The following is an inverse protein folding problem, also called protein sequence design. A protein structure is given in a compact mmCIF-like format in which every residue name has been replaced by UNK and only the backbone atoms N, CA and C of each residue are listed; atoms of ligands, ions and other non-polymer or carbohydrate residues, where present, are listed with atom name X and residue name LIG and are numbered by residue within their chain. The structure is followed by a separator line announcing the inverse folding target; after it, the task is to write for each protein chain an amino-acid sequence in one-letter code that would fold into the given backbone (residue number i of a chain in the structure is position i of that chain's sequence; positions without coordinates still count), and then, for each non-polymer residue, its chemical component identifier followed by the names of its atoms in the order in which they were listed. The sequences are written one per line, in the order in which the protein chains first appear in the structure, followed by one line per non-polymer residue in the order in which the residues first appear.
data_IF_067060551303
#
_entry.id   IF_067060551303
#
_cell.length_a   1.000
_cell.length_b   1.000
_cell.length_c   1.000
_cell.angle_alpha   90.00
_cell.angle_beta   90.00
_cell.angle_gamma   90.00
#
_symmetry.space_group_name_H-M   'P 1'
#
loop_
_entity.id
_entity.type
_entity.pdbx_description
1 polymer ?
#
# COMPACT_ATOMS: atom_id res chain seq x y z
N UNK A 1 25.37 0.40 -7.43
CA UNK A 1 24.09 0.43 -7.61
C UNK A 1 23.53 -0.39 -6.25
N UNK A 2 23.82 -1.73 -5.67
CA UNK A 2 23.55 -2.21 -4.12
C UNK A 2 22.73 -1.21 -3.40
N UNK A 3 23.18 0.04 -3.15
CA UNK A 3 22.63 0.64 -2.18
C UNK A 3 21.52 1.53 -2.71
N UNK A 4 21.09 1.44 -4.06
CA UNK A 4 19.99 2.70 -4.60
C UNK A 4 19.16 1.18 -4.28
N UNK A 5 19.03 -0.26 -5.32
CA UNK A 5 18.26 -1.26 -4.93
C UNK A 5 17.58 -1.08 -3.10
N UNK A 6 18.68 -1.28 -2.08
CA UNK A 6 18.33 -1.02 -0.87
C UNK A 6 17.04 -0.03 -0.49
N UNK A 7 17.99 1.37 -0.66
CA UNK A 7 17.27 2.55 -0.19
C UNK A 7 15.68 2.77 -1.46
N UNK A 8 15.62 1.71 -2.57
CA UNK A 8 14.14 1.65 -3.03
C UNK A 8 13.14 0.51 -2.38
N UNK A 9 14.00 -0.71 -2.04
CA UNK A 9 13.66 -1.21 -1.08
C UNK A 9 12.90 -0.66 0.40
N UNK A 10 13.56 -0.13 0.72
CA UNK A 10 13.35 0.23 1.91
C UNK A 10 12.05 1.28 1.52
N UNK A 11 11.94 2.25 0.95
CA UNK A 11 11.32 2.90 -0.07
C UNK A 11 10.14 2.54 0.25
N UNK A 12 10.12 1.00 -0.53
CA UNK A 12 8.55 -0.03 -0.92
C UNK A 12 7.91 -0.17 0.50
N UNK A 13 9.07 -0.92 0.86
CA UNK A 13 8.28 -0.65 2.93
C UNK A 13 7.81 0.10 3.64
N UNK A 14 8.38 1.51 3.61
CA UNK A 14 7.69 2.66 4.07
C UNK A 14 6.65 2.89 3.95
N UNK A 15 6.49 2.84 2.46
CA UNK A 15 5.26 3.03 1.73
C UNK A 15 4.10 2.45 2.10
N UNK A 16 4.52 0.95 2.04
CA UNK A 16 3.56 -0.24 2.78
C UNK A 16 3.15 -0.33 3.94
N UNK A 17 4.24 0.40 4.98
CA UNK A 17 3.60 0.61 6.08
C UNK A 17 2.60 1.47 6.70
N UNK A 18 2.80 3.04 6.04
CA UNK A 18 1.73 4.02 6.06
C UNK A 18 0.47 3.61 5.49
N UNK A 19 0.27 2.98 4.29
CA UNK A 19 -0.76 1.97 3.94
C UNK A 19 -1.59 1.55 4.95
N UNK A 20 -0.71 1.00 5.74
CA UNK A 20 -0.89 -0.74 6.75
C UNK A 20 -1.23 0.07 8.00
N UNK A 21 -1.04 1.01 8.03
CA UNK A 21 -1.05 2.21 9.45
C UNK A 21 -2.49 2.71 9.35
N UNK A 22 -2.61 3.38 8.16
CA UNK A 22 -4.45 3.61 7.52
C UNK A 22 -5.29 3.07 7.41
N UNK A 23 -5.17 1.60 6.84
CA UNK A 23 -5.48 0.30 7.63
C UNK A 23 -5.87 0.10 8.30
N UNK A 24 -5.31 0.47 9.35
CA UNK A 24 -5.45 0.10 11.14
C UNK A 24 -6.41 0.56 11.68
N UNK A 25 -5.68 2.28 11.03
CA UNK A 25 -7.04 2.94 11.64
C UNK A 25 -8.12 3.11 11.39
N UNK A 26 -8.58 2.91 9.97
CA UNK A 26 -9.60 2.83 9.39
C UNK A 26 -10.43 1.51 9.65
N UNK A 27 -9.66 0.59 9.97
CA UNK A 27 -10.23 -0.55 10.57
C UNK A 27 -11.10 -0.32 12.11
N UNK A 28 -10.34 0.12 12.90
CA UNK A 28 -10.54 0.89 14.60
C UNK A 28 -11.60 1.48 13.81
N UNK A 29 -11.74 2.73 12.59
CA UNK A 29 -12.81 3.46 13.16
C UNK A 29 -14.14 2.71 12.53
N UNK A 30 -13.94 1.91 11.37
CA UNK A 30 -15.02 1.29 11.14
C UNK A 30 -15.93 0.18 12.37
N UNK A 31 -14.81 -0.65 13.30
CA UNK A 31 -15.86 -1.26 14.13
C UNK A 31 -16.42 -0.10 15.69
N UNK A 32 -15.65 1.02 15.38
CA UNK A 32 -15.96 2.13 16.36
C UNK A 32 -17.92 2.86 15.95
N UNK A 33 -17.37 2.89 14.49
CA UNK A 33 -19.04 3.11 13.61
C UNK A 33 -20.08 2.01 13.86
N UNK A 34 -19.58 0.39 13.88
CA UNK A 34 -20.51 -0.54 13.95
C UNK A 34 -21.22 -0.76 15.40
N UNK A 35 -20.01 -0.52 16.47
CA UNK A 35 -20.36 -0.46 17.90
C UNK A 35 -21.07 0.13 18.62
N UNK A 36 -21.33 1.73 17.88
CA UNK A 36 -22.13 2.99 17.68
C UNK A 36 -23.60 2.59 17.27
N UNK A 37 -23.56 1.86 16.35
CA UNK A 37 -25.03 1.13 15.40
C UNK A 37 -25.53 0.01 16.49
N UNK A 38 -24.53 -0.44 17.20
CA UNK A 38 -25.53 -1.40 18.02
C UNK A 38 -26.04 -0.62 19.45
N UNK A 39 -25.68 0.50 19.92
CA UNK A 39 -25.94 0.76 21.12
C UNK A 39 -27.20 1.68 21.06
N UNK A 40 -28.10 1.67 22.20
CA UNK A 40 -29.58 1.52 22.11
C UNK A 40 -29.58 2.86 22.64
N UNK A 41 -29.40 4.23 21.95
CA UNK A 41 -29.24 5.70 21.76
C UNK A 41 -30.79 6.25 21.66
N UNK A 42 -31.35 7.39 22.40
CA UNK A 42 -32.21 8.15 22.04
C UNK A 42 -31.93 8.78 20.57
N UNK A 43 -31.48 9.09 19.88
CA UNK A 43 -31.37 9.23 18.94
C UNK A 43 -31.38 8.55 17.80
N UNK A 44 -32.53 8.00 16.97
CA UNK A 44 -32.90 6.56 16.53
C UNK A 44 -32.89 6.23 15.62
N UNK A 45 -33.40 7.31 14.56
CA UNK A 45 -34.12 6.70 13.33
C UNK A 45 -33.10 6.61 11.45
N UNK A 46 -32.18 8.30 11.96
CA UNK A 46 -31.28 8.44 10.52
C UNK A 46 -30.15 7.43 10.94
N UNK A 47 -29.86 7.08 12.47
CA UNK A 47 -28.69 6.88 12.86
C UNK A 47 -28.16 5.42 12.47
N UNK A 48 -28.96 4.66 12.54
CA UNK A 48 -28.07 3.43 12.84
C UNK A 48 -27.99 2.77 11.49
N UNK A 49 -28.51 3.14 10.03
CA UNK A 49 -28.39 3.01 8.85
C UNK A 49 -27.03 3.68 8.09
N UNK A 50 -27.47 4.89 8.77
CA UNK A 50 -26.03 5.43 8.52
C UNK A 50 -24.75 5.46 8.89
N UNK A 51 -24.68 4.87 9.95
CA UNK A 51 -23.44 4.49 10.68
C UNK A 51 -23.21 2.74 10.39
N UNK A 52 -24.04 2.15 10.20
CA UNK A 52 -23.81 0.77 9.37
C UNK A 52 -23.37 1.09 7.88
N UNK A 53 -23.75 2.04 7.04
CA UNK A 53 -23.38 2.26 6.03
C UNK A 53 -21.79 2.68 5.68
N UNK A 54 -21.43 4.02 6.73
CA UNK A 54 -20.28 4.26 7.29
C UNK A 54 -19.10 3.24 8.12
N UNK A 55 -19.51 2.72 8.70
CA UNK A 55 -19.05 1.36 8.61
C UNK A 55 -18.37 0.45 7.46
N UNK A 56 -19.10 0.06 6.97
CA UNK A 56 -19.14 -0.56 6.04
C UNK A 56 -18.52 0.41 4.61
N UNK A 57 -17.71 1.39 4.64
CA UNK A 57 -17.49 2.09 3.29
C UNK A 57 -16.20 1.90 4.33
N UNK A 58 -16.09 2.74 5.18
CA UNK A 58 -14.75 2.93 5.75
C UNK A 58 -13.97 1.44 5.80
N UNK A 59 -14.67 0.48 6.36
CA UNK A 59 -14.41 -0.51 6.60
C UNK A 59 -13.77 -1.25 4.91
N UNK A 60 -14.65 -1.26 3.97
CA UNK A 60 -13.94 -1.44 2.62
C UNK A 60 -12.79 -0.89 2.34
N UNK A 61 -12.61 0.75 1.93
CA UNK A 61 -11.94 1.60 2.00
C UNK A 61 -10.31 1.24 2.72
N UNK A 62 -10.63 0.90 3.91
CA UNK A 62 -9.43 0.08 4.97
C UNK A 62 -8.75 -0.97 4.54
N UNK A 63 -9.57 -1.90 4.29
CA UNK A 63 -9.34 -3.38 3.48
C UNK A 63 -8.51 -3.00 1.78
N UNK A 64 -8.95 -2.11 1.23
CA UNK A 64 -8.38 -1.84 0.17
C UNK A 64 -7.03 -1.30 -0.11
N UNK A 65 -6.71 -0.13 1.62
CA UNK A 65 -5.47 0.11 1.95
C UNK A 65 -4.72 -1.10 2.18
N UNK A 66 -4.88 -1.84 3.21
CA UNK A 66 -4.79 -3.02 3.61
C UNK A 66 -4.11 -3.99 2.37
N UNK A 67 -4.41 -3.91 1.36
CA UNK A 67 -4.13 -5.30 0.32
C UNK A 67 -3.29 -4.67 -0.54
N UNK A 68 -3.70 -3.14 -0.64
CA UNK A 68 -2.37 -2.15 -0.99
C UNK A 68 -0.98 -2.24 -0.24
N UNK A 69 -0.85 -2.11 0.67
CA UNK A 69 0.29 -1.91 1.76
C UNK A 69 1.00 -3.09 1.36
N UNK A 70 0.02 -4.15 1.41
CA UNK A 70 0.45 -5.84 1.68
C UNK A 70 1.22 -5.91 0.38
N UNK A 71 0.88 -5.65 -0.79
CA UNK A 71 1.21 -5.52 -2.33
C UNK A 71 3.30 -5.07 -1.66
N UNK A 72 2.86 -3.32 -1.63
CA UNK A 72 3.83 -2.79 -1.75
C UNK A 72 4.79 -3.22 -0.39
N UNK A 73 4.91 -4.17 0.98
CA UNK A 73 5.84 -4.30 1.24
C UNK A 73 6.13 -5.99 0.80
N UNK A 74 5.05 -6.97 -0.25
CA UNK A 74 5.66 -8.01 -1.01
C UNK A 74 6.86 -7.83 -2.22
N UNK A 75 6.66 -6.32 -2.74
CA UNK A 75 6.99 -6.35 -3.72
C UNK A 75 8.55 -5.48 -2.94
N UNK A 76 8.56 -4.76 -2.30
CA UNK A 76 9.64 -4.45 -1.22
C UNK A 76 10.56 -5.33 -0.92
N UNK A 77 9.89 -6.56 -0.40
CA UNK A 77 10.69 -7.65 0.20
C UNK A 77 11.32 -8.96 -0.81
N UNK A 78 10.73 -8.73 -1.85
CA UNK A 78 10.47 -9.15 -3.14
C UNK A 78 12.11 -9.00 -3.68
N UNK A 79 12.49 -7.22 -3.89
CA UNK A 79 13.12 -6.79 -4.47
C UNK A 79 14.29 -6.99 -3.77
N UNK A 80 14.48 -6.84 -2.27
CA UNK A 80 15.82 -7.75 -1.50
C UNK A 80 16.42 -8.67 -1.98
N UNK A 81 15.34 -9.60 -2.09
CA UNK A 81 15.99 -11.08 -2.57
C UNK A 81 16.41 -11.13 -4.13
N UNK A 82 16.68 -10.08 -4.96
CA UNK A 82 17.45 -9.80 -6.06
C UNK A 82 16.66 -10.82 -7.21
N UNK A 83 15.40 -10.92 -7.44
CA UNK A 83 14.79 -12.05 -7.94
C UNK A 83 14.42 -11.60 -9.54
N UNK A 84 14.54 -11.90 -10.44
CA UNK A 84 14.23 -11.11 -11.47
C UNK A 84 12.60 -11.15 -11.78
N UNK A 85 11.89 -11.71 -11.39
CA UNK A 85 10.93 -11.74 -11.40
C UNK A 85 10.27 -10.57 -10.23
N UNK A 86 11.12 -10.08 -9.51
CA UNK A 86 10.26 -8.93 -8.64
C UNK A 86 10.65 -7.85 -9.39
N UNK A 87 11.24 -7.66 -10.98
CA UNK A 87 11.67 -6.62 -11.41
C UNK A 87 10.39 -5.98 -11.89
N UNK A 88 9.90 -7.36 -12.54
CA UNK A 88 8.74 -7.13 -13.69
C UNK A 88 7.09 -6.60 -12.50
N UNK A 89 7.15 -7.19 -11.02
CA UNK A 89 6.40 -6.21 -10.14
C UNK A 89 6.50 -5.32 -9.65
N UNK A 90 7.64 -4.96 -9.75
CA UNK A 90 8.09 -3.46 -8.86
C UNK A 90 7.70 -2.74 -10.17
N UNK A 91 7.83 -3.06 -11.33
CA UNK A 91 7.62 -2.15 -12.65
C UNK A 91 6.04 -1.84 -12.64
N UNK A 92 5.09 -2.56 -12.54
CA UNK A 92 3.60 -3.06 -12.72
C UNK A 92 3.22 -1.90 -11.24
N UNK A 93 3.97 -1.92 -10.23
CA UNK A 93 3.54 -1.53 -8.65
C UNK A 93 3.91 -0.20 -9.38
N UNK A 94 5.26 0.35 -10.12
CA UNK A 94 5.78 1.37 -9.94
C UNK A 94 4.52 2.50 -11.06
N UNK A 95 3.86 1.47 -11.93
CA UNK A 95 2.84 2.33 -12.86
C UNK A 95 1.40 2.44 -12.23
N UNK A 96 1.31 1.68 -11.57
CA UNK A 96 -0.13 1.72 -10.45
C UNK A 96 0.18 2.66 -9.62
N UNK A 97 1.93 3.07 -8.64
CA UNK A 97 2.09 3.92 -8.13
C UNK A 97 2.09 5.33 -8.36
N UNK A 98 2.06 5.32 -9.53
CA UNK A 98 2.43 6.80 -10.36
C UNK A 98 0.96 7.69 -10.40
N UNK A 99 0.14 7.04 -10.24
CA UNK A 99 -1.45 7.38 -10.26
C UNK A 99 -1.53 8.44 -9.10
N UNK A 100 -0.90 7.65 -7.82
CA UNK A 100 -0.82 8.74 -7.06
C UNK A 100 0.49 9.54 -6.69
N UNK A 101 -0.51 10.89 -6.71
CA UNK A 101 0.90 11.82 -7.04
C UNK A 101 0.52 12.91 -5.24
N UNK A 102 1.57 13.23 -4.89
CA UNK A 102 3.15 13.19 -5.53
C UNK A 102 3.88 12.36 -5.37
N UNK A 103 3.90 11.10 -4.26
CA UNK A 103 5.27 10.70 -3.43
C UNK A 103 4.71 9.31 -4.33
N UNK A 104 3.71 8.59 -4.77
CA UNK A 104 3.82 7.50 -5.59
C UNK A 104 4.28 7.76 -7.08
N UNK A 105 4.10 8.80 -7.67
CA UNK A 105 4.67 9.40 -8.52
C UNK A 105 6.25 9.01 -8.56
N UNK A 106 6.58 9.80 -7.65
CA UNK A 106 8.25 10.01 -7.51
C UNK A 106 8.55 8.17 -6.78
N UNK A 107 8.17 7.88 -6.30
CA UNK A 107 8.30 6.10 -6.16
C UNK A 107 8.26 5.56 -7.23
N UNK A 108 7.60 5.76 -8.47
CA UNK A 108 7.85 5.15 -9.45
C UNK A 108 8.33 5.24 -9.95
N UNK A 109 9.22 6.67 -10.97
CA UNK A 109 10.04 7.54 -11.50
C UNK A 109 11.56 6.63 -10.62
N UNK A 110 11.36 6.58 -9.10
CA UNK A 110 12.59 6.24 -8.94
C UNK A 110 12.81 4.49 -9.01
N UNK A 111 12.36 3.76 -9.14
CA UNK A 111 11.78 2.66 -8.88
C UNK A 111 12.18 2.17 -10.83
N UNK A 112 11.54 3.03 -12.06
CA UNK A 112 11.59 2.65 -12.69
C UNK A 112 13.21 3.13 -13.55
N UNK A 113 13.45 4.22 -12.55
CA UNK A 113 15.26 4.32 -12.86
C UNK A 113 16.26 3.66 -12.46
N UNK A 114 16.07 2.95 -11.41
CA UNK A 114 16.85 2.23 -10.96
C UNK A 114 16.64 0.51 -11.37
N UNK A 115 15.59 0.24 -11.48
CA UNK A 115 15.19 -1.00 -12.35
C UNK A 115 15.47 -1.24 -14.11
N UNK A 116 15.83 0.01 -14.33
CA UNK A 116 15.55 0.28 -16.14
C UNK A 116 17.36 0.66 -16.55
N UNK A 117 18.14 1.03 -15.58
CA UNK A 117 19.29 0.83 -15.67
C UNK A 117 20.26 -0.35 -15.59
N UNK A 118 21.31 0.06 -16.52
CA UNK A 118 22.37 -1.23 -17.14
C UNK A 118 22.94 -1.98 -16.06
N UNK A 119 22.78 -1.37 -15.04
CA UNK A 119 23.82 -1.92 -13.40
C UNK A 119 22.86 -2.69 -12.79
N UNK A 120 21.63 -1.83 -12.80
CA UNK A 120 20.40 -2.90 -12.13
C UNK A 120 19.87 -4.03 -13.02
N UNK A 121 19.75 -3.77 -14.62
CA UNK A 121 19.90 -5.26 -14.98
C UNK A 121 21.12 -6.15 -14.72
N UNK A 122 22.12 -5.69 -14.68
CA UNK A 122 23.34 -7.03 -14.39
C UNK A 122 23.01 -7.76 -13.35
N UNK A 123 22.37 -6.95 -12.43
CA UNK A 123 22.30 -7.45 -10.56
C UNK A 123 21.25 -8.79 -10.65
N UNK A 124 20.32 -8.79 -11.62
CA UNK A 124 19.32 -9.54 -11.90
C UNK A 124 19.16 -9.68 -12.95
N UNK A 125 19.98 -10.22 -14.05
CA UNK A 125 20.47 -11.21 -15.07
C UNK A 125 21.71 -11.97 -15.06
N UNK A 126 22.60 -11.20 -13.94
CA UNK A 126 23.65 -11.87 -13.72
C UNK A 126 24.18 -12.77 -11.97
N UNK A 127 22.82 -13.68 -12.26
CA UNK A 127 22.88 -15.15 -11.29
C UNK A 127 22.38 -16.05 -12.10
#
# INVERSE_FOLDING_TARGET
MNRHVDFLSTLYLTWGAIFTLVALTGFALAGGAAAIATTSGPVRMASEMAARLTAVTIGMVALIALVWGAVHMWVGRSLRRHRPSARLMALGLAVGNMVLLPFGTALGVYACWVLLTDEGRRIFEGS
#
